data_IF_418731240414
#
_entry.id   IF_418731240414
#
_cell.length_a   1.000
_cell.length_b   1.000
_cell.length_c   1.000
_cell.angle_alpha   90.00
_cell.angle_beta   90.00
_cell.angle_gamma   90.00
#
_symmetry.space_group_name_H-M   'P 1'
#
loop_
_entity.id
_entity.type
_entity.pdbx_description
1 polymer ?
#
# COMPACT_ATOMS: atom_id res chain seq x y z
N UNK A 1 -0.41 60.20 -35.50
CA UNK A 1 0.41 59.36 -34.78
C UNK A 1 -0.25 58.85 -33.65
N UNK A 2 0.65 57.79 -32.99
CA UNK A 2 -0.01 56.71 -32.80
C UNK A 2 -0.93 55.61 -33.37
N UNK A 3 -0.60 54.09 -33.35
CA UNK A 3 -0.79 52.88 -34.06
C UNK A 3 0.55 52.26 -34.95
N UNK A 4 0.47 51.08 -34.29
CA UNK A 4 1.62 49.96 -35.04
C UNK A 4 2.73 50.28 -34.44
N UNK A 5 2.95 49.43 -33.00
CA UNK A 5 4.28 48.62 -32.27
C UNK A 5 3.59 48.62 -31.15
N UNK A 6 3.00 47.39 -31.32
CA UNK A 6 2.19 46.40 -30.55
C UNK A 6 2.63 44.99 -30.91
N UNK A 7 3.28 44.55 -32.11
CA UNK A 7 2.76 42.86 -32.62
C UNK A 7 4.32 42.67 -33.12
N UNK A 8 5.42 42.48 -32.13
CA UNK A 8 6.73 41.73 -32.33
C UNK A 8 6.88 41.07 -31.03
N UNK A 9 6.65 41.68 -29.82
CA UNK A 9 6.92 41.05 -28.41
C UNK A 9 6.90 39.73 -28.34
N UNK A 10 5.95 39.51 -28.75
CA UNK A 10 4.70 38.39 -28.31
C UNK A 10 4.94 37.08 -29.17
N UNK A 11 6.23 37.60 -30.25
CA UNK A 11 6.49 36.05 -30.44
C UNK A 11 7.97 35.76 -30.37
N UNK A 12 8.87 35.90 -29.02
CA UNK A 12 9.85 35.61 -28.19
C UNK A 12 9.69 34.90 -27.29
N UNK A 13 9.14 34.90 -26.60
CA UNK A 13 8.26 34.25 -25.41
C UNK A 13 7.38 33.05 -25.53
N UNK A 14 7.39 32.84 -26.69
CA UNK A 14 6.46 31.53 -27.43
C UNK A 14 7.44 30.55 -27.51
N UNK A 15 8.51 31.08 -27.48
CA UNK A 15 9.55 30.04 -28.56
C UNK A 15 10.05 29.44 -27.26
N UNK A 16 9.86 29.59 -25.91
CA UNK A 16 10.74 28.80 -24.61
C UNK A 16 9.66 28.59 -23.38
N UNK A 17 8.57 28.01 -24.31
CA UNK A 17 7.56 27.29 -23.83
C UNK A 17 7.31 26.09 -24.29
N UNK A 18 7.34 26.00 -25.86
CA UNK A 18 7.69 24.99 -26.58
C UNK A 18 8.71 23.77 -26.29
N UNK A 19 9.87 24.15 -25.80
CA UNK A 19 10.91 23.45 -25.88
C UNK A 19 11.00 22.29 -24.42
N UNK A 20 9.52 22.33 -23.64
CA UNK A 20 9.59 21.36 -22.96
C UNK A 20 8.22 20.53 -22.25
N UNK A 21 8.04 20.17 -23.94
CA UNK A 21 6.90 18.97 -23.74
C UNK A 21 7.45 18.03 -25.08
N UNK A 22 8.29 17.72 -25.27
CA UNK A 22 9.20 16.60 -25.78
C UNK A 22 10.08 15.64 -25.71
N UNK A 23 9.98 15.70 -24.05
CA UNK A 23 10.16 14.16 -23.36
C UNK A 23 9.69 12.59 -24.17
N UNK A 24 10.87 12.42 -24.15
CA UNK A 24 11.18 11.51 -25.40
C UNK A 24 10.40 10.22 -24.77
N UNK A 25 8.89 9.92 -25.97
CA UNK A 25 8.11 8.47 -25.38
C UNK A 25 9.23 7.22 -26.19
N UNK A 26 10.43 7.41 -26.05
CA UNK A 26 11.66 6.41 -26.29
C UNK A 26 12.50 5.59 -25.25
N UNK A 27 12.03 5.02 -24.09
CA UNK A 27 12.40 4.61 -22.96
C UNK A 27 12.48 3.07 -23.81
N UNK A 28 13.61 3.15 -24.05
CA UNK A 28 13.99 1.86 -24.98
C UNK A 28 14.01 0.79 -24.39
N UNK A 29 14.33 -0.93 -24.56
CA UNK A 29 14.12 -2.04 -23.88
C UNK A 29 14.90 -2.05 -22.49
N UNK A 30 13.85 -1.92 -21.33
CA UNK A 30 14.08 -2.47 -20.30
C UNK A 30 13.52 -3.58 -19.84
N UNK A 31 13.50 -5.14 -20.48
CA UNK A 31 14.09 -5.80 -19.88
C UNK A 31 14.93 -5.55 -19.16
N UNK A 32 14.69 -5.68 -17.47
CA UNK A 32 16.19 -5.11 -16.82
C UNK A 32 17.15 -6.72 -16.50
N UNK A 33 17.54 -6.36 -17.32
CA UNK A 33 18.47 -7.36 -17.33
C UNK A 33 19.58 -8.14 -16.60
N UNK A 34 19.82 -7.30 -15.84
CA UNK A 34 20.38 -7.33 -14.21
C UNK A 34 19.84 -8.59 -13.50
N UNK A 35 18.22 -8.25 -13.39
CA UNK A 35 17.38 -9.28 -12.78
C UNK A 35 17.89 -10.64 -13.50
N UNK A 36 17.09 -10.59 -15.04
CA UNK A 36 17.62 -12.22 -15.07
C UNK A 36 18.33 -13.01 -15.79
N UNK A 37 19.78 -12.12 -16.12
CA UNK A 37 20.95 -12.79 -16.04
C UNK A 37 21.59 -13.27 -15.34
N UNK A 38 21.66 -12.52 -14.06
CA UNK A 38 22.07 -12.74 -13.17
C UNK A 38 21.40 -14.05 -12.07
N UNK A 39 19.75 -13.91 -11.91
CA UNK A 39 19.22 -15.19 -11.93
C UNK A 39 18.54 -14.69 -10.51
N UNK A 40 18.29 -13.63 -10.31
CA UNK A 40 18.16 -12.65 -8.87
C UNK A 40 16.29 -11.77 -9.10
N UNK A 41 15.55 -11.86 -10.29
CA UNK A 41 14.27 -11.54 -9.83
C UNK A 41 13.58 -12.11 -8.97
N UNK A 42 12.78 -11.35 -7.94
CA UNK A 42 12.20 -11.71 -6.96
C UNK A 42 10.78 -13.31 -7.31
N UNK A 43 10.94 -13.96 -6.43
CA UNK A 43 9.77 -15.41 -5.67
C UNK A 43 8.95 -14.57 -4.94
N UNK A 44 7.36 -14.20 -5.81
CA UNK A 44 6.21 -14.43 -4.55
C UNK A 44 5.51 -15.51 -4.89
N UNK A 45 5.25 -15.89 -3.64
CA UNK A 45 4.57 -17.05 -3.10
C UNK A 45 4.70 -18.32 -3.97
N UNK A 46 6.20 -18.86 -4.43
CA UNK A 46 6.43 -19.12 -5.67
C UNK A 46 6.02 -19.33 -6.99
N UNK A 47 5.67 -18.04 -7.24
CA UNK A 47 5.79 -17.61 -8.44
C UNK A 47 7.31 -16.96 -8.71
N UNK A 48 7.57 -17.16 -9.97
CA UNK A 48 9.05 -16.54 -9.85
C UNK A 48 8.53 -15.76 -11.37
N UNK A 49 9.26 -14.33 -10.80
CA UNK A 49 9.54 -13.09 -12.13
C UNK A 49 10.53 -13.45 -13.08
N UNK A 50 9.91 -12.88 -14.41
CA UNK A 50 10.90 -12.65 -15.42
C UNK A 50 11.62 -10.94 -15.51
N UNK A 51 11.13 -10.21 -15.08
CA UNK A 51 11.07 -8.47 -14.88
C UNK A 51 11.40 -8.18 -13.23
N UNK A 52 11.84 -7.34 -13.20
CA UNK A 52 12.67 -6.47 -11.65
C UNK A 52 11.10 -5.94 -11.47
N UNK A 53 9.92 -6.38 -10.69
CA UNK A 53 9.38 -6.00 -10.08
C UNK A 53 9.52 -5.76 -8.28
N UNK A 54 10.61 -6.04 -7.68
CA UNK A 54 10.56 -5.66 -6.25
C UNK A 54 10.28 -4.66 -5.85
N UNK A 55 10.31 -3.50 -5.98
CA UNK A 55 9.99 -1.94 -5.72
C UNK A 55 8.33 -2.30 -5.53
N UNK A 56 7.76 -3.05 -6.48
CA UNK A 56 6.29 -2.80 -6.63
C UNK A 56 5.76 -3.86 -5.17
N UNK A 57 6.28 -4.79 -5.22
CA UNK A 57 6.00 -5.89 -3.54
C UNK A 57 6.20 -4.75 -2.33
N UNK A 58 6.93 -3.92 -2.50
CA UNK A 58 7.31 -3.14 -1.20
C UNK A 58 6.38 -2.23 -0.83
N UNK A 59 5.15 -1.80 -1.66
CA UNK A 59 3.91 -1.29 -1.82
C UNK A 59 3.33 -2.00 -0.14
N UNK A 60 3.72 -3.01 -0.22
CA UNK A 60 2.88 -3.46 1.22
C UNK A 60 3.62 -3.29 2.68
N UNK A 61 4.98 -2.61 2.65
CA UNK A 61 5.43 -1.86 3.49
C UNK A 61 4.81 -0.61 3.87
N UNK A 62 4.69 0.41 2.90
CA UNK A 62 3.90 1.25 3.05
C UNK A 62 2.23 0.83 3.98
N UNK A 63 1.41 0.08 3.52
CA UNK A 63 0.15 0.11 4.29
C UNK A 63 0.83 -0.91 5.37
N UNK A 64 1.25 -1.79 5.67
CA UNK A 64 1.77 -2.13 7.55
C UNK A 64 2.75 -0.59 8.25
N UNK A 65 3.19 0.39 7.70
CA UNK A 65 3.45 1.94 8.15
C UNK A 65 2.02 2.51 8.75
N UNK A 66 1.33 2.64 7.44
CA UNK A 66 0.21 3.12 7.52
C UNK A 66 -0.89 2.55 8.71
N UNK A 67 -0.45 1.34 8.55
CA UNK A 67 -1.55 0.33 9.71
C UNK A 67 -1.75 0.79 10.93
N UNK A 68 -0.13 0.79 11.34
CA UNK A 68 1.02 1.19 12.77
C UNK A 68 0.44 2.72 13.24
N UNK A 69 0.84 3.60 12.66
CA UNK A 69 -0.13 5.29 12.58
C UNK A 69 -1.70 4.86 12.71
N UNK A 70 -2.72 4.37 12.20
CA UNK A 70 -4.15 3.99 12.17
C UNK A 70 -4.23 3.58 13.32
N UNK A 71 -3.86 2.51 14.17
CA UNK A 71 -3.82 1.63 15.20
C UNK A 71 -3.29 2.40 16.58
N UNK A 72 -2.51 3.64 16.11
CA UNK A 72 -2.08 4.81 16.98
C UNK A 72 -2.83 5.72 17.17
N UNK A 73 -3.96 6.09 16.11
CA UNK A 73 -4.67 7.16 15.69
C UNK A 73 -3.94 8.16 15.47
N UNK A 74 -2.70 8.06 14.98
CA UNK A 74 -2.09 9.25 14.27
C UNK A 74 -2.49 9.19 12.67
N UNK A 75 -3.90 9.71 12.47
CA UNK A 75 -4.17 9.48 10.96
C UNK A 75 -3.72 10.56 10.21
N UNK A 76 -2.68 11.80 11.08
CA UNK A 76 -1.93 12.53 10.28
C UNK A 76 -0.81 12.02 9.40
N UNK A 77 0.37 10.71 10.22
CA UNK A 77 1.09 10.24 9.93
C UNK A 77 0.78 9.08 9.18
N UNK A 78 -0.63 8.24 8.94
CA UNK A 78 -1.42 7.57 8.43
C UNK A 78 -1.32 8.22 6.71
N UNK A 79 -2.39 9.17 6.94
CA UNK A 79 -3.05 10.12 5.93
C UNK A 79 -0.85 10.36 4.64
N UNK A 80 -0.10 10.73 5.34
CA UNK A 80 1.28 10.87 4.81
C UNK A 80 1.38 9.76 4.22
N UNK A 81 1.61 8.67 4.94
CA UNK A 81 2.16 7.26 4.01
C UNK A 81 1.23 7.30 2.59
N UNK A 82 -0.52 7.31 3.12
CA UNK A 82 -1.46 7.10 1.93
C UNK A 82 -0.93 7.89 0.53
N UNK A 83 -0.98 8.94 0.91
CA UNK A 83 -0.33 10.11 -0.23
C UNK A 83 1.03 10.12 -0.52
N UNK A 84 1.71 10.18 0.32
CA UNK A 84 3.04 10.32 -0.44
C UNK A 84 4.35 9.13 -0.15
N UNK A 85 3.23 7.96 -0.10
CA UNK A 85 4.51 6.70 -0.04
C UNK A 85 5.55 6.82 1.08
N UNK A 86 6.36 5.59 1.16
CA UNK A 86 7.65 5.55 1.80
C UNK A 86 8.56 4.25 1.34
N UNK A 87 7.88 3.55 0.85
CA UNK A 87 9.10 2.50 0.79
C UNK A 87 9.27 1.55 -0.89
N UNK A 88 7.93 2.29 -1.74
CA UNK A 88 8.14 1.47 -3.23
C UNK A 88 7.90 2.74 -4.29
N UNK A 89 9.26 2.03 -4.60
CA UNK A 89 9.44 3.41 -5.84
C UNK A 89 9.02 3.19 -7.12
N UNK A 90 9.38 4.12 -7.60
CA UNK A 90 9.23 4.27 -9.41
C UNK A 90 10.48 5.24 -9.79
N UNK A 91 10.49 4.76 -11.10
CA UNK A 91 11.60 6.09 -11.96
C UNK A 91 11.36 7.77 -11.96
N UNK A 92 10.17 7.70 -11.44
CA UNK A 92 9.48 9.08 -11.27
C UNK A 92 9.34 9.38 -9.88
N UNK A 93 9.50 8.62 -8.47
CA UNK A 93 9.36 9.35 -7.11
C UNK A 93 9.05 7.69 -6.32
N UNK A 94 8.27 8.02 -5.33
CA UNK A 94 7.52 7.02 -4.50
C UNK A 94 5.99 6.21 -5.63
N UNK A 95 5.96 5.20 -5.57
CA UNK A 95 4.37 4.69 -5.74
C UNK A 95 3.58 5.27 -4.24
N UNK A 96 2.10 5.81 -4.20
CA UNK A 96 1.75 5.73 -3.38
C UNK A 96 0.22 5.17 -3.31
N UNK A 97 -0.20 4.80 -2.45
CA UNK A 97 -1.66 4.55 -2.14
C UNK A 97 -3.14 5.36 -2.85
N UNK A 98 -2.47 6.36 -2.43
CA UNK A 98 -3.59 7.17 -3.10
C UNK A 98 -3.79 7.43 -4.43
N UNK A 99 -1.77 7.42 -5.51
CA UNK A 99 -2.21 7.82 -7.01
C UNK A 99 -2.60 6.13 -7.68
N UNK A 100 -2.64 5.13 -7.18
CA UNK A 100 -3.74 4.35 -8.06
C UNK A 100 -5.29 4.88 -8.27
N UNK A 101 -5.51 5.03 -7.21
CA UNK A 101 -7.00 5.26 -7.12
C UNK A 101 -7.12 6.85 -8.43
N UNK A 102 -5.94 7.92 -7.69
CA UNK A 102 -6.05 9.09 -8.14
C UNK A 102 -5.90 8.73 -10.08
N UNK A 103 -4.94 7.67 -10.73
CA UNK A 103 -4.41 7.67 -12.13
C UNK A 103 -5.38 6.98 -12.83
N UNK A 104 -6.81 6.10 -11.72
CA UNK A 104 -7.51 5.29 -12.38
C UNK A 104 -8.15 5.77 -13.63
N UNK A 105 -8.70 6.86 -13.57
CA UNK A 105 -9.77 7.48 -15.22
C UNK A 105 -8.81 7.26 -16.02
N UNK A 106 -7.30 7.94 -16.18
CA UNK A 106 -6.28 7.95 -17.25
C UNK A 106 -6.18 6.39 -17.27
N UNK A 107 -5.68 5.41 -16.56
CA UNK A 107 -5.08 4.12 -16.81
C UNK A 107 -6.15 2.98 -16.77
N UNK A 108 -7.68 3.28 -16.80
CA UNK A 108 -8.84 1.97 -16.48
C UNK A 108 -10.13 2.34 -16.86
N UNK A 109 -10.36 3.51 -17.02
CA UNK A 109 -11.51 4.00 -18.05
C UNK A 109 -11.88 3.22 -19.20
N UNK A 110 -11.57 2.03 -19.50
CA UNK A 110 -11.81 1.38 -20.36
C UNK A 110 -12.40 -0.20 -19.57
N UNK A 111 -11.44 -0.55 -18.25
CA UNK A 111 -11.62 -1.47 -18.01
C UNK A 111 -13.16 -1.55 -17.01
N UNK A 112 -13.75 -2.71 -17.68
CA UNK A 112 -14.90 -2.90 -17.13
C UNK A 112 -15.31 -3.09 -15.70
N UNK A 113 -14.26 -3.39 -14.80
CA UNK A 113 -14.38 -3.45 -13.59
C UNK A 113 -14.57 -2.28 -13.12
N UNK A 114 -13.40 -1.26 -13.64
CA UNK A 114 -12.99 -0.19 -12.98
C UNK A 114 -14.37 0.75 -12.90
N UNK A 115 -15.24 0.75 -14.45
CA UNK A 115 -16.44 1.25 -15.01
C UNK A 115 -17.55 0.52 -14.06
N UNK A 116 -18.13 -0.26 -13.40
CA UNK A 116 -18.93 -0.97 -12.46
C UNK A 116 -18.35 -0.08 -11.36
N UNK A 117 -16.80 -0.26 -10.63
CA UNK A 117 -17.28 0.36 -9.32
C UNK A 117 -17.45 2.34 -9.56
N UNK A 118 -16.78 2.63 -10.67
CA UNK A 118 -17.12 4.31 -10.82
C UNK A 118 -18.77 4.04 -10.72
N UNK A 119 -18.95 3.80 -11.61
CA UNK A 119 -20.68 4.16 -11.85
C UNK A 119 -21.25 3.75 -10.50
N UNK A 120 -21.06 2.66 -9.65
CA UNK A 120 -21.74 2.57 -8.14
C UNK A 120 -21.52 3.60 -7.64
N UNK A 121 -19.98 4.36 -7.29
CA UNK A 121 -19.87 5.19 -6.40
C UNK A 121 -20.22 6.40 -7.40
N UNK A 122 -20.87 6.57 -7.64
CA UNK A 122 -21.51 8.39 -8.35
C UNK A 122 -20.72 8.63 -9.41
N UNK A 123 -20.99 7.91 -10.34
CA UNK A 123 -19.90 8.54 -11.77
C UNK A 123 -17.84 8.71 -10.81
N UNK A 124 -17.47 8.67 -9.99
CA UNK A 124 -16.41 9.31 -9.12
C UNK A 124 -15.03 8.61 -9.31
N UNK A 125 -14.53 9.04 -10.32
CA UNK A 125 -13.07 8.46 -10.72
C UNK A 125 -12.08 7.91 -9.75
N UNK A 126 -12.15 8.65 -8.95
CA UNK A 126 -11.54 8.64 -7.34
C UNK A 126 -11.95 8.26 -6.49
N UNK A 127 -13.01 7.06 -6.52
CA UNK A 127 -13.61 6.57 -5.26
C UNK A 127 -13.17 5.90 -4.17
N UNK A 128 -12.07 5.57 -4.26
CA UNK A 128 -11.39 4.82 -3.48
C UNK A 128 -10.32 5.56 -2.71
N UNK A 129 -9.64 6.67 -2.87
CA UNK A 129 -9.22 7.80 -2.35
C UNK A 129 -9.87 8.34 -1.41
N UNK A 130 -11.15 8.52 -2.42
CA UNK A 130 -12.26 9.87 -1.12
C UNK A 130 -12.61 8.73 0.16
N UNK A 131 -13.09 7.85 0.03
CA UNK A 131 -13.84 6.87 1.01
C UNK A 131 -12.47 6.50 1.82
N UNK A 132 -10.84 6.38 1.77
CA UNK A 132 -10.16 6.42 2.70
C UNK A 132 -9.46 7.70 3.23
N UNK A 133 -9.62 8.66 2.46
CA UNK A 133 -9.28 10.38 3.03
C UNK A 133 -10.71 10.59 3.98
N UNK A 134 -11.40 10.79 3.85
CA UNK A 134 -12.70 10.32 4.55
C UNK A 134 -12.96 9.65 6.12
N UNK A 135 -11.95 8.61 5.96
CA UNK A 135 -11.64 8.03 6.79
C UNK A 135 -10.77 8.68 8.25
N UNK A 136 -9.64 9.33 7.21
CA UNK A 136 -8.43 9.68 8.07
C UNK A 136 -8.89 10.85 8.45
N UNK A 137 -9.88 12.02 7.47
CA UNK A 137 -10.20 13.24 7.88
C UNK A 137 -11.11 13.60 9.02
N UNK A 138 -12.05 12.42 9.06
CA UNK A 138 -13.20 12.07 9.85
C UNK A 138 -14.61 13.28 8.80
N UNK A 139 -14.33 13.01 7.22
CA UNK A 139 -15.63 13.60 6.28
C UNK A 139 -16.52 12.60 6.01
N UNK A 140 -17.35 12.74 4.82
CA UNK A 140 -17.80 11.85 4.36
C UNK A 140 -19.20 11.06 5.27
N UNK A 141 -18.89 10.19 4.87
CA UNK A 141 -19.44 8.62 6.03
C UNK A 141 -19.09 8.63 7.05
N UNK A 142 -17.70 8.97 7.62
CA UNK A 142 -16.75 9.15 8.29
C UNK A 142 -17.59 10.10 9.78
N UNK A 143 -17.89 10.87 9.80
CA UNK A 143 -18.39 12.27 9.94
C UNK A 143 -19.18 11.86 11.54
N UNK A 144 -18.43 11.44 12.12
CA UNK A 144 -18.59 10.87 13.89
C UNK A 144 -18.51 9.82 13.84
N UNK A 145 -17.86 9.44 13.20
CA UNK A 145 -17.44 7.57 13.52
C UNK A 145 -16.15 7.36 14.95
N UNK A 146 -16.29 6.33 15.58
CA UNK A 146 -15.06 6.55 16.41
C UNK A 146 -13.88 6.26 15.64
N UNK A 147 -12.68 6.62 16.33
CA UNK A 147 -11.27 6.50 15.73
C UNK A 147 -10.73 5.28 15.24
N UNK A 148 -11.06 3.89 16.17
CA UNK A 148 -11.39 2.54 15.63
C UNK A 148 -11.94 2.08 14.20
N UNK A 149 -12.97 2.73 13.70
CA UNK A 149 -13.87 2.42 12.79
C UNK A 149 -13.19 3.47 11.99
N UNK A 150 -12.67 4.44 12.34
CA UNK A 150 -11.79 5.33 10.56
C UNK A 150 -10.81 4.63 10.83
N UNK A 151 -9.40 4.14 11.84
CA UNK A 151 -8.33 3.74 11.68
C UNK A 151 -8.57 1.91 10.58
N UNK A 152 -9.66 0.69 11.06
CA UNK A 152 -9.86 0.19 9.98
C UNK A 152 -10.43 0.17 8.81
N UNK A 153 -11.36 1.64 8.34
CA UNK A 153 -11.73 1.85 7.44
C UNK A 153 -10.77 2.33 6.36
N UNK A 154 -10.30 3.78 7.44
CA UNK A 154 -8.80 4.04 6.24
C UNK A 154 -7.33 2.93 5.77
N UNK A 155 -7.15 1.85 6.21
CA UNK A 155 -6.67 0.98 5.95
C UNK A 155 -6.91 -0.01 4.77
N UNK A 156 -8.21 -0.58 5.37
CA UNK A 156 -8.32 -1.55 4.11
C UNK A 156 -9.36 -0.91 3.42
N UNK A 157 -9.92 0.43 2.88
CA UNK A 157 -9.69 1.26 1.75
C UNK A 157 -8.89 0.95 1.09
N UNK A 158 -7.24 1.48 1.55
CA UNK A 158 -6.26 1.47 0.63
C UNK A 158 -5.93 0.35 0.31
N UNK A 159 -5.95 -0.84 0.92
CA UNK A 159 -5.79 -2.53 0.98
C UNK A 159 -6.73 -2.72 -0.51
N UNK A 160 -8.08 -2.92 -0.26
CA UNK A 160 -9.22 -3.99 -0.25
C UNK A 160 -10.43 -2.80 -1.49
N UNK A 161 -9.93 -1.47 -1.42
CA UNK A 161 -10.24 -0.50 -2.89
C UNK A 161 -9.34 -0.26 -3.42
N UNK A 162 -8.01 0.71 -3.04
CA UNK A 162 -7.05 1.39 -3.80
C UNK A 162 -6.48 0.32 -4.51
N UNK A 163 -5.50 -0.34 -3.89
CA UNK A 163 -5.17 -1.81 -4.07
C UNK A 163 -5.27 -2.54 -5.01
N UNK A 164 -6.79 -3.24 -4.63
CA UNK A 164 -6.93 -4.59 -5.30
C UNK A 164 -7.22 -3.77 -6.63
N UNK A 165 -8.14 -2.67 -6.99
CA UNK A 165 -8.62 -2.18 -8.33
C UNK A 165 -7.00 -2.03 -8.99
N UNK A 166 -6.16 -1.81 -8.84
CA UNK A 166 -5.15 -1.69 -9.08
C UNK A 166 -4.06 -2.97 -9.66
N UNK A 167 -4.39 -4.12 -9.07
CA UNK A 167 -3.76 -5.38 -9.18
C UNK A 167 -5.02 -5.79 -10.36
N UNK A 168 -6.36 -5.56 -10.25
CA UNK A 168 -7.38 -5.58 -11.13
C UNK A 168 -6.37 -4.86 -12.49
N UNK A 169 -5.79 -3.85 -12.78
CA UNK A 169 -5.61 -3.12 -14.09
C UNK A 169 -4.18 -3.54 -14.40
N UNK A 170 -3.17 -4.12 -13.84
CA UNK A 170 -2.49 -5.02 -14.38
C UNK A 170 -2.26 -5.87 -14.88
N UNK A 171 -3.47 -6.65 -14.41
CA UNK A 171 -3.97 -8.06 -15.47
C UNK A 171 -4.61 -7.64 -16.61
N UNK A 172 -5.54 -6.67 -16.37
CA UNK A 172 -6.25 -6.14 -17.48
C UNK A 172 -5.22 -5.18 -18.94
N UNK A 173 -4.12 -4.89 -18.35
CA UNK A 173 -3.14 -4.34 -18.77
C UNK A 173 -2.36 -5.50 -19.94
N UNK A 174 -1.59 -6.34 -19.39
CA UNK A 174 -1.31 -7.53 -19.61
C UNK A 174 -2.69 -8.56 -20.94
N UNK A 175 -3.57 -8.14 -20.47
CA UNK A 175 -4.55 -8.69 -21.54
C UNK A 175 -4.27 -7.97 -22.67
N UNK A 176 -4.65 -6.74 -22.83
CA UNK A 176 -4.59 -5.47 -23.34
C UNK A 176 -3.34 -5.67 -24.28
N UNK A 177 -2.21 -5.47 -23.62
CA UNK A 177 -1.02 -5.86 -24.74
C UNK A 177 -0.54 -7.27 -25.69
N UNK A 178 -1.28 -8.25 -24.89
CA UNK A 178 -1.12 -9.21 -25.21
C UNK A 178 -2.08 -9.52 -26.91
N UNK A 179 -3.39 -9.02 -26.59
CA UNK A 179 -4.19 -8.73 -27.69
C UNK A 179 -3.59 -7.43 -28.79
N UNK A 180 -2.70 -6.54 -28.30
CA UNK A 180 -1.92 -5.54 -29.51
C UNK A 180 -0.85 -6.44 -30.21
N UNK A 181 -0.06 -7.44 -29.43
CA UNK A 181 1.14 -7.60 -29.96
C UNK A 181 1.96 -7.10 -28.97
N UNK A 182 2.25 -6.42 -28.08
CA UNK A 182 3.51 -5.91 -27.58
C UNK A 182 3.74 -6.32 -26.36
N UNK A 183 3.54 -7.16 -26.23
CA UNK A 183 3.91 -7.79 -24.34
C UNK A 183 5.58 -8.53 -24.34
N UNK A 184 6.18 -8.58 -25.73
CA UNK A 184 7.70 -8.09 -25.60
C UNK A 184 8.32 -6.62 -25.79
N UNK A 185 7.54 -5.95 -26.04
CA UNK A 185 8.34 -4.30 -25.89
C UNK A 185 8.03 -3.68 -24.71
N UNK A 186 9.22 -4.89 -23.75
CA UNK A 186 9.88 -3.95 -22.71
C UNK A 186 8.92 -3.68 -21.52
N UNK A 187 8.40 -3.19 -21.32
CA UNK A 187 7.71 -2.16 -20.39
C UNK A 187 6.09 -2.64 -20.50
N UNK A 188 5.51 -3.29 -21.44
CA UNK A 188 4.09 -4.07 -21.07
C UNK A 188 3.63 -4.73 -20.55
N UNK A 189 3.51 -5.84 -21.16
CA UNK A 189 2.21 -6.99 -20.68
C UNK A 189 2.94 -8.26 -19.86
N UNK A 190 4.44 -8.26 -20.25
CA UNK A 190 5.28 -9.74 -19.48
C UNK A 190 5.38 -8.67 -18.08
N UNK A 191 6.01 -7.36 -18.01
CA UNK A 191 6.16 -6.36 -16.71
C UNK A 191 4.55 -6.80 -16.01
N UNK A 192 3.83 -6.38 -16.23
CA UNK A 192 2.44 -6.15 -15.89
C UNK A 192 1.34 -6.94 -15.20
N UNK A 193 2.01 -8.53 -16.05
CA UNK A 193 1.60 -9.96 -15.28
C UNK A 193 2.65 -9.98 -14.17
N UNK A 194 3.78 -9.68 -13.92
CA UNK A 194 4.79 -10.18 -12.81
C UNK A 194 4.41 -8.93 -11.42
N UNK A 195 4.26 -7.80 -12.15
CA UNK A 195 3.72 -6.80 -11.39
C UNK A 195 2.60 -6.87 -10.58
N UNK A 196 1.44 -7.88 -11.37
CA UNK A 196 0.12 -8.50 -10.80
C UNK A 196 0.54 -9.19 -9.51
N UNK A 197 1.61 -10.15 -9.02
CA UNK A 197 2.19 -11.42 -8.72
C UNK A 197 2.34 -10.21 -7.28
N UNK A 198 3.42 -9.35 -8.09
CA UNK A 198 4.24 -8.56 -6.78
C UNK A 198 3.04 -7.69 -5.86
N UNK A 199 2.21 -6.77 -6.73
CA UNK A 199 1.04 -6.34 -5.94
C UNK A 199 -0.05 -7.56 -5.49
N UNK A 200 -0.18 -8.42 -5.66
CA UNK A 200 -1.37 -9.70 -5.12
C UNK A 200 -0.46 -9.85 -3.72
N UNK A 201 0.92 -10.19 -4.02
CA UNK A 201 1.50 -10.98 -2.44
C UNK A 201 2.54 -10.20 -1.79
N UNK A 202 3.00 -9.38 -2.23
CA UNK A 202 3.60 -8.43 -1.02
C UNK A 202 5.15 -8.62 -1.15
N UNK A 203 6.21 -7.71 -0.79
CA UNK A 203 7.49 -8.12 -0.45
C UNK A 203 7.50 -8.90 0.76
N UNK A 204 6.77 -8.80 2.37
CA UNK A 204 6.78 -9.49 2.97
C UNK A 204 6.59 -10.68 3.02
N UNK A 205 5.54 -11.19 2.64
CA UNK A 205 5.54 -12.81 1.93
C UNK A 205 6.59 -12.99 1.29
N UNK A 206 7.61 -12.56 0.32
CA UNK A 206 8.32 -12.83 -0.50
C UNK A 206 9.84 -13.16 0.04
N UNK A 207 9.83 -12.07 1.44
CA UNK A 207 11.39 -12.53 1.90
C UNK A 207 11.26 -12.64 3.30
N UNK A 208 10.02 -12.77 4.09
CA UNK A 208 9.26 -13.58 5.56
C UNK A 208 8.86 -14.64 5.79
N UNK A 209 8.35 -15.55 6.72
CA UNK A 209 7.75 -16.21 7.12
C UNK A 209 6.34 -15.90 7.42
N UNK A 210 6.15 -14.68 7.21
CA UNK A 210 4.84 -14.33 7.66
C UNK A 210 3.66 -13.83 6.56
N UNK A 211 2.45 -14.33 7.04
CA UNK A 211 1.43 -14.22 5.85
C UNK A 211 1.23 -12.86 5.12
N UNK A 212 1.69 -11.37 5.55
CA UNK A 212 1.65 -10.18 4.93
C UNK A 212 0.57 -9.41 5.16
N UNK A 213 0.29 -8.36 4.28
CA UNK A 213 -0.62 -7.27 4.82
C UNK A 213 -1.72 -6.89 3.60
N UNK A 214 -1.12 -7.52 2.38
CA UNK A 214 -2.10 -7.66 1.51
C UNK A 214 -3.55 -8.96 0.78
N UNK A 215 -3.39 -8.95 -0.49
CA UNK A 215 -4.55 -9.72 -0.81
C UNK A 215 -4.33 -11.37 -0.44
N UNK A 216 -2.93 -11.64 -0.98
CA UNK A 216 -2.53 -12.80 -0.27
C UNK A 216 -2.82 -13.06 0.91
N UNK A 217 -2.25 -12.39 2.37
CA UNK A 217 -2.47 -12.09 3.89
C UNK A 217 -3.92 -12.25 4.01
N UNK A 218 -4.70 -11.35 3.47
CA UNK A 218 -6.10 -11.73 3.30
C UNK A 218 -6.68 -12.93 3.31
N UNK A 219 -6.33 -13.48 2.13
CA UNK A 219 -7.12 -15.42 1.53
C UNK A 219 -6.07 -16.00 2.74
N UNK A 220 -5.40 -15.98 2.96
CA UNK A 220 -4.54 -17.05 4.17
C UNK A 220 -5.28 -17.00 5.38
N UNK A 221 -5.60 -15.82 5.99
CA UNK A 221 -6.20 -15.22 6.94
C UNK A 221 -7.28 -15.70 7.39
N UNK A 222 -8.48 -15.73 5.80
CA UNK A 222 -9.69 -16.50 5.46
C UNK A 222 -9.74 -17.60 5.94
N UNK A 223 -9.09 -18.09 4.77
CA UNK A 223 -8.83 -19.82 4.96
C UNK A 223 -8.98 -20.33 6.33
N UNK A 224 -8.25 -20.03 7.30
CA UNK A 224 -8.27 -20.66 8.78
C UNK A 224 -9.57 -20.36 8.91
N UNK A 225 -10.56 -19.73 8.87
CA UNK A 225 -11.46 -18.84 9.49
C UNK A 225 -12.89 -19.32 8.89
N UNK A 226 -12.58 -20.22 7.48
CA UNK A 226 -13.76 -21.11 7.04
C UNK A 226 -13.38 -22.29 6.71
N UNK A 227 -14.33 -22.54 7.44
CA UNK A 227 -14.29 -24.64 6.78
C UNK A 227 -15.36 -24.83 5.57
N UNK A 228 -13.94 -25.58 4.95
CA UNK A 228 -14.71 -26.02 3.32
C UNK A 228 -14.22 -24.59 2.63
N UNK A 229 -13.57 -23.84 2.68
CA UNK A 229 -13.08 -22.98 1.82
C UNK A 229 -12.27 -23.72 0.97
N UNK A 230 -11.99 -23.04 -0.34
CA UNK A 230 -11.23 -23.71 -1.53
C UNK A 230 -9.57 -22.92 -0.97
N UNK A 231 -8.74 -22.91 -1.42
CA UNK A 231 -7.60 -22.61 -1.48
C UNK A 231 -7.05 -21.76 -2.43
N UNK A 232 -8.03 -20.45 -1.84
CA UNK A 232 -7.58 -18.98 -2.78
C UNK A 232 -5.82 -19.12 -3.23
N UNK A 233 -5.21 -19.00 -2.19
CA UNK A 233 -3.98 -18.59 -2.73
C UNK A 233 -3.67 -19.83 -3.79
N UNK A 234 -3.71 -21.07 -3.16
CA UNK A 234 -2.67 -22.51 -4.22
C UNK A 234 -3.32 -22.03 -5.70
N UNK A 235 -4.99 -21.57 -5.29
CA UNK A 235 -5.66 -21.53 -7.12
C UNK A 235 -5.00 -19.98 -8.00
N UNK A 236 -4.92 -19.04 -7.29
CA UNK A 236 -4.32 -18.16 -7.72
C UNK A 236 -3.00 -17.99 -7.94
N UNK A 237 -1.89 -18.69 -6.92
CA UNK A 237 -1.05 -18.71 -7.89
C UNK A 237 -0.71 -19.85 -8.76
N UNK A 238 -1.26 -20.91 -8.63
CA UNK A 238 -1.67 -21.61 -10.04
C UNK A 238 -1.91 -21.24 -11.50
N UNK A 239 -2.86 -20.24 -11.23
CA UNK A 239 -3.72 -19.28 -12.35
C UNK A 239 -2.65 -18.15 -13.04
N UNK A 240 -1.63 -17.53 -12.16
CA UNK A 240 -0.82 -16.48 -11.92
C UNK A 240 0.54 -17.32 -13.03
N UNK A 241 0.80 -18.28 -12.26
CA UNK A 241 2.25 -19.63 -13.24
C UNK A 241 1.14 -19.94 -14.88
N UNK A 242 0.19 -20.38 -14.76
CA UNK A 242 -0.23 -20.53 -16.15
C UNK A 242 -0.40 -19.39 -17.43
N UNK A 243 -1.00 -17.83 -16.97
CA UNK A 243 -0.66 -16.97 -17.40
C UNK A 243 0.75 -16.24 -17.62
N UNK A 244 1.64 -16.26 -16.62
CA UNK A 244 3.23 -16.38 -17.03
C UNK A 244 3.72 -17.42 -18.52
N UNK A 245 2.87 -18.70 -18.39
CA UNK A 245 3.35 -19.20 -19.84
C UNK A 245 2.84 -18.83 -21.21
N UNK A 246 1.72 -18.03 -20.81
CA UNK A 246 0.92 -17.64 -22.10
C UNK A 246 1.99 -16.34 -22.43
N UNK A 247 2.02 -15.84 -21.77
CA UNK A 247 2.90 -14.26 -21.71
C UNK A 247 4.40 -14.54 -22.39
N UNK A 248 4.84 -15.72 -22.24
CA UNK A 248 6.45 -16.12 -22.02
C UNK A 248 6.52 -16.48 -23.51
N UNK A 249 5.32 -16.97 -24.10
CA UNK A 249 4.83 -17.97 -25.10
C UNK A 249 5.47 -16.75 -26.53
N UNK A 250 6.06 -17.61 -27.59
CA UNK A 250 5.48 -17.12 -28.71
C UNK A 250 4.28 -16.76 -29.50
N UNK A 251 3.55 -17.85 -29.02
CA UNK A 251 1.99 -17.95 -29.77
C UNK A 251 0.96 -17.62 -29.12
N UNK A 252 1.23 -16.93 -27.98
CA UNK A 252 0.22 -16.08 -27.19
C UNK A 252 -1.17 -16.51 -27.09
N UNK A 253 -1.66 -17.06 -26.55
CA UNK A 253 -3.42 -17.39 -25.99
C UNK A 253 -3.86 -16.50 -25.58
N UNK A 254 -4.00 -15.12 -26.19
CA UNK A 254 -4.48 -13.90 -25.32
C UNK A 254 -6.03 -14.23 -24.50
N UNK A 255 -6.54 -14.80 -25.35
CA UNK A 255 -8.44 -15.51 -24.70
C UNK A 255 -8.54 -16.09 -23.65
N UNK A 256 -7.06 -17.46 -23.68
CA UNK A 256 -6.90 -17.62 -22.36
C UNK A 256 -6.42 -17.03 -21.23
N UNK A 257 -5.48 -16.04 -21.65
CA UNK A 257 -4.85 -14.75 -20.63
C UNK A 257 -6.30 -14.11 -19.85
N UNK A 258 -7.07 -13.67 -20.81
CA UNK A 258 -8.15 -12.77 -20.34
C UNK A 258 -8.95 -13.57 -19.57
N UNK A 259 -9.55 -15.18 -19.61
CA UNK A 259 -10.23 -16.02 -19.09
C UNK A 259 -9.36 -15.99 -18.04
N UNK A 260 -8.13 -16.30 -17.64
CA UNK A 260 -7.28 -16.40 -16.66
C UNK A 260 -7.48 -15.17 -15.59
N UNK A 261 -7.31 -13.92 -16.09
CA UNK A 261 -7.71 -12.53 -15.18
C UNK A 261 -9.13 -12.54 -14.61
N UNK A 262 -10.16 -13.11 -15.83
CA UNK A 262 -11.92 -13.18 -14.78
C UNK A 262 -12.10 -14.71 -13.69
N UNK A 263 -11.37 -15.37 -14.27
CA UNK A 263 -11.36 -16.75 -12.86
C UNK A 263 -10.47 -15.97 -11.55
N UNK A 264 -9.25 -15.03 -11.91
CA UNK A 264 -8.31 -14.58 -10.89
C UNK A 264 -9.34 -13.32 -9.96
N UNK A 265 -10.25 -12.76 -10.81
CA UNK A 265 -11.01 -11.48 -10.29
C UNK A 265 -12.10 -12.26 -9.38
N UNK A 266 -12.88 -13.30 -9.80
CA UNK A 266 -13.78 -14.45 -9.14
C UNK A 266 -13.06 -14.88 -7.83
N UNK A 267 -11.34 -15.38 -7.86
CA UNK A 267 -11.01 -15.81 -6.51
C UNK A 267 -10.72 -14.71 -5.47
N UNK A 268 -10.48 -13.47 -5.70
CA UNK A 268 -9.91 -12.31 -4.82
C UNK A 268 -11.68 -11.59 -4.24
N UNK A 269 -12.40 -11.97 -4.97
CA UNK A 269 -14.01 -11.71 -4.34
C UNK A 269 -14.04 -12.91 -3.45
N UNK A 270 -13.62 -14.22 -3.30
CA UNK A 270 -14.33 -14.53 -2.03
C UNK A 270 -13.00 -14.04 -0.54
N UNK A 271 -12.37 -13.67 -0.56
CA UNK A 271 -11.39 -13.34 0.97
C UNK A 271 -12.31 -12.38 1.57
N UNK A 272 -12.77 -11.15 0.63
CA UNK A 272 -13.64 -9.81 0.45
C UNK A 272 -15.19 -10.22 0.62
N UNK A 273 -15.77 -11.22 0.43
CA UNK A 273 -16.65 -11.99 1.02
C UNK A 273 -16.80 -12.59 2.20
N UNK A 274 -15.86 -13.64 2.17
CA UNK A 274 -15.61 -13.82 3.69
C UNK A 274 -15.22 -12.86 4.81
N UNK A 275 -14.32 -12.02 4.77
CA UNK A 275 -14.08 -10.53 5.45
C UNK A 275 -15.83 -10.05 5.40
N UNK A 276 -16.45 -9.50 4.63
CA UNK A 276 -18.03 -9.04 4.78
C UNK A 276 -18.81 -10.25 5.56
N UNK A 277 -18.66 -11.24 5.32
CA UNK A 277 -19.40 -12.45 6.21
C UNK A 277 -19.25 -12.33 7.71
N UNK A 278 -17.57 -12.15 7.70
CA UNK A 278 -17.04 -12.53 9.38
C UNK A 278 -17.56 -11.25 10.11
N UNK A 279 -17.51 -10.28 9.39
CA UNK A 279 -17.68 -8.93 10.10
C UNK A 279 -19.46 -8.34 10.27
N UNK A 280 -20.24 -9.06 9.63
CA UNK A 280 -21.36 -9.49 9.18
C UNK A 280 -22.24 -10.07 10.81
N UNK A 281 -21.37 -11.04 11.07
CA UNK A 281 -21.36 -11.81 12.61
C UNK A 281 -20.52 -10.72 13.72
N UNK A 282 -19.38 -10.23 13.74
CA UNK A 282 -18.64 -9.59 14.86
C UNK A 282 -19.34 -8.51 15.08
N UNK A 283 -19.87 -7.30 14.01
CA UNK A 283 -20.84 -6.89 14.55
C UNK A 283 -21.83 -6.29 14.37
N UNK A 284 -22.76 -7.55 14.57
CA UNK A 284 -24.31 -7.79 14.76
C UNK A 284 -24.22 -7.48 16.31
N UNK A 285 -24.55 -6.42 16.89
CA UNK A 285 -25.02 -6.62 18.84
C UNK A 285 -25.29 -7.69 19.19
N UNK A 286 -26.54 -8.89 18.54
CA UNK A 286 -27.55 -9.48 18.86
C UNK A 286 -26.30 -10.91 18.71
N UNK A 287 -25.43 -11.18 18.08
CA UNK A 287 -24.95 -12.54 17.65
C UNK A 287 -23.71 -12.71 18.88
N UNK A 288 -23.89 -14.18 18.70
CA UNK A 288 -23.14 -14.66 19.99
C UNK A 288 -21.46 -14.89 19.91
N UNK A 289 -21.00 -13.87 18.87
CA UNK A 289 -19.33 -13.47 18.20
C UNK A 289 -19.89 -11.98 18.26
N UNK A 290 -20.50 -10.98 19.42
CA UNK A 290 -20.43 -9.83 19.08
C UNK A 290 -18.91 -9.48 19.36
N UNK A 291 -17.62 -8.73 18.64
CA UNK A 291 -16.46 -8.00 19.19
C UNK A 291 -16.58 -7.59 20.50
N UNK A 292 -15.49 -8.09 21.55
CA UNK A 292 -15.71 -7.11 22.42
C UNK A 292 -14.87 -5.30 21.76
N UNK A 293 -14.24 -5.17 20.70
CA UNK A 293 -14.01 -3.59 20.41
C UNK A 293 -14.67 -3.79 18.77
N UNK A 294 -16.28 -3.82 19.14
CA UNK A 294 -17.35 -3.66 18.19
C UNK A 294 -17.26 -2.32 17.40
N UNK A 295 -16.64 -1.20 17.78
CA UNK A 295 -16.10 0.20 16.88
C UNK A 295 -15.09 -0.42 15.52
N UNK A 296 -14.24 -1.28 15.85
CA UNK A 296 -13.09 -1.85 15.13
C UNK A 296 -14.23 -3.14 14.25
N UNK A 297 -14.88 -4.06 14.85
CA UNK A 297 -15.67 -4.69 14.25
C UNK A 297 -16.12 -4.15 12.86
N UNK A 298 -16.99 -2.91 13.22
CA UNK A 298 -18.02 -2.28 12.09
C UNK A 298 -16.75 -1.27 11.33
N UNK A 299 -16.32 -0.89 11.66
CA UNK A 299 -14.62 -0.41 10.52
C UNK A 299 -14.60 -1.26 9.36
N UNK A 300 -14.15 -2.39 10.24
CA UNK A 300 -13.55 -3.61 9.19
C UNK A 300 -14.73 -4.16 8.24
N UNK A 301 -16.19 -4.52 9.09
CA UNK A 301 -17.52 -5.09 8.09
C UNK A 301 -17.93 -3.43 6.62
N UNK A 302 -17.69 -1.81 7.26
CA UNK A 302 -18.06 -1.09 6.46
C UNK A 302 -16.75 -1.10 5.25
N UNK A 303 -15.56 -1.85 5.43
CA UNK A 303 -14.41 -1.38 4.61
C UNK A 303 -14.96 -2.66 3.41
N UNK A 304 -14.86 -4.17 4.15
CA UNK A 304 -15.18 -5.13 3.29
C UNK A 304 -16.21 -5.28 2.22
N UNK A 305 -17.73 -3.96 2.89
CA UNK A 305 -19.16 -4.01 2.03
C UNK A 305 -18.48 -2.81 1.17
N UNK A 306 -17.62 -2.04 1.53
CA UNK A 306 -17.53 -0.76 0.56
C UNK A 306 -16.29 -1.36 -0.80
N UNK A 307 -15.64 -2.82 -0.45
CA UNK A 307 -14.56 -3.49 -1.37
C UNK A 307 -15.39 -4.26 -2.31
N UNK A 308 -16.41 -4.92 -2.15
CA UNK A 308 -16.98 -6.00 -2.52
C UNK A 308 -18.65 -5.21 -3.03
N UNK A 309 -19.03 -4.44 -2.71
CA UNK A 309 -20.28 -3.50 -3.13
C UNK A 309 -20.67 -3.61 -4.18
N UNK A 310 -20.14 -3.03 -5.41
CA UNK A 310 -20.43 -2.69 -7.09
C UNK A 310 -20.38 -4.17 -7.43
N UNK A 311 -19.87 -5.16 -7.36
CA UNK A 311 -20.34 -6.35 -7.80
C UNK A 311 -21.14 -7.07 -7.20
N UNK A 312 -21.61 -6.88 -5.82
CA UNK A 312 -22.95 -7.10 -5.40
C UNK A 312 -24.38 -6.55 -6.02
N UNK A 313 -24.19 -5.50 -6.52
CA UNK A 313 -25.00 -4.29 -6.59
C UNK A 313 -25.24 -4.38 -8.11
N UNK A 314 -24.05 -4.63 -8.80
CA UNK A 314 -23.98 -5.20 -10.21
C UNK A 314 -25.12 -6.47 -10.53
N UNK A 315 -25.10 -7.85 -9.94
CA UNK A 315 -25.79 -8.73 -9.69
C UNK A 315 -27.20 -8.59 -9.22
N UNK A 316 -27.67 -7.88 -8.36
CA UNK A 316 -28.37 -7.67 -7.47
C UNK A 316 -28.84 -5.98 -6.82
N UNK A 317 -29.59 -5.37 -7.10
CA UNK A 317 -29.82 -3.89 -6.69
C UNK A 317 -29.89 -3.75 -5.24
N UNK A 318 -31.29 -4.84 -4.97
CA UNK A 318 -31.84 -5.02 -3.54
C UNK A 318 -30.78 -5.45 -2.94
N UNK A 319 -29.91 -6.21 -2.81
CA UNK A 319 -28.81 -7.31 -1.98
C UNK A 319 -28.24 -5.94 -1.56
N UNK A 320 -27.73 -5.35 -3.01
CA UNK A 320 -26.71 -4.23 -3.01
C UNK A 320 -26.85 -3.31 -2.20
N UNK A 321 -28.36 -2.49 -1.86
CA UNK A 321 -29.19 -1.63 -0.70
C UNK A 321 -29.15 -2.03 0.04
N UNK A 322 -29.13 -3.44 0.57
CA UNK A 322 -29.32 -3.94 2.04
C UNK A 322 -27.76 -4.35 2.78
N UNK A 323 -27.12 -4.21 1.84
CA UNK A 323 -25.64 -4.59 2.05
C UNK A 323 -24.87 -3.59 3.01
N UNK A 324 -25.25 -2.41 1.98
CA UNK A 324 -25.00 -0.93 2.26
C UNK A 324 -25.50 -0.86 3.51
N UNK A 325 -26.92 -0.77 3.72
CA UNK A 325 -27.60 -0.20 4.79
C UNK A 325 -27.06 -0.95 6.13
N UNK A 326 -26.44 -2.05 6.34
CA UNK A 326 -26.39 -2.88 7.21
C UNK A 326 -25.07 -2.87 7.89
N UNK A 327 -23.93 -1.43 6.66
CA UNK A 327 -22.77 -1.70 6.92
C UNK A 327 -22.04 -0.52 6.87
N UNK A 328 -23.18 0.65 7.99
CA UNK A 328 -22.87 2.08 8.28
C UNK A 328 -21.80 2.23 9.09
N UNK A 329 -20.86 3.37 8.91
CA UNK A 329 -19.72 3.89 9.96
C UNK A 329 -19.96 4.16 11.53
N UNK A 330 -21.66 4.72 10.93
CA UNK A 330 -22.02 5.43 12.37
C UNK A 330 -23.45 5.63 12.15
N UNK A 331 -23.83 4.68 13.54
CA UNK A 331 -25.25 4.05 14.18
C UNK A 331 -25.12 2.91 14.60
N UNK A 332 -26.40 1.96 14.06
CA UNK A 332 -26.30 0.62 14.15
C UNK A 332 -25.63 -0.15 13.14
N UNK A 333 -24.93 -0.87 13.18
CA UNK A 333 -23.89 -1.75 12.36
C UNK A 333 -24.87 -3.12 12.19
N UNK A 334 -25.04 -4.19 11.05
CA UNK A 334 -25.99 -5.67 10.84
C UNK A 334 -27.10 -5.38 11.68
N UNK A 335 -28.19 -3.49 11.16
CA UNK A 335 -29.40 -3.51 11.76
C UNK A 335 -30.11 -4.83 11.58
N UNK A 336 -30.24 -5.58 10.80
CA UNK A 336 -31.13 -7.02 10.08
C UNK A 336 -30.66 -7.79 10.95
N UNK A 337 -29.76 -8.25 11.33
CA UNK A 337 -29.41 -9.14 11.68
C UNK A 337 -27.65 -10.39 11.00
N UNK A 338 -27.08 -10.89 11.30
CA UNK A 338 -25.99 -11.37 11.29
C UNK A 338 -26.53 -12.76 9.34
N UNK A 339 -27.55 -12.91 10.41
CA UNK A 339 -28.15 -14.45 9.41
C UNK A 339 -28.74 -13.85 8.17
N UNK A 340 -29.37 -12.74 8.25
CA UNK A 340 -30.18 -12.02 7.05
C UNK A 340 -29.78 -11.43 5.78
N UNK A 341 -28.32 -10.96 6.48
CA UNK A 341 -26.94 -10.34 5.75
C UNK A 341 -26.37 -11.68 4.90
N UNK A 342 -26.20 -12.67 5.56
CA UNK A 342 -25.44 -13.78 4.81
C UNK A 342 -26.80 -14.94 3.96
N UNK A 343 -27.79 -14.66 4.35
CA UNK A 343 -29.22 -15.35 3.10
C UNK A 343 -29.18 -14.18 1.84
N UNK A 344 -29.10 -13.19 2.65
CA UNK A 344 -28.82 -12.02 0.90
C UNK A 344 -27.49 -12.39 0.13
N UNK A 345 -26.39 -12.69 0.72
CA UNK A 345 -25.24 -13.04 -0.13
C UNK A 345 -25.19 -14.40 -0.73
N UNK A 346 -25.63 -15.42 0.04
CA UNK A 346 -26.27 -16.79 -0.77
C UNK A 346 -26.92 -16.84 -1.57
N UNK A 347 -28.08 -15.65 -1.89
CA UNK A 347 -28.94 -15.52 -3.26
C UNK A 347 -28.57 -15.06 -4.16
N UNK A 348 -26.94 -14.48 -4.61
CA UNK A 348 -26.14 -14.21 -5.28
C UNK A 348 -25.72 -15.43 -6.22
N UNK A 349 -25.44 -16.45 -5.52
CA UNK A 349 -24.61 -17.51 -6.08
C UNK A 349 -25.07 -17.98 -6.97
N UNK A 350 -26.60 -18.07 -7.26
CA UNK A 350 -27.51 -18.86 -8.53
C UNK A 350 -27.97 -17.43 -9.33
N UNK A 351 -26.73 -16.40 -8.91
CA UNK A 351 -27.19 -14.90 -10.14
C UNK A 351 -26.19 -14.36 -11.63
N UNK A 352 -24.57 -15.27 -11.04
CA UNK A 352 -23.49 -15.17 -11.65
C UNK A 352 -23.04 -14.19 -10.86
N UNK A 353 -23.09 -13.82 -9.41
CA UNK A 353 -21.92 -13.09 -8.71
C UNK A 353 -20.50 -13.80 -9.09
N UNK A 354 -20.57 -14.84 -9.26
CA UNK A 354 -19.10 -16.09 -9.60
C UNK A 354 -19.71 -16.62 -10.77
N UNK A 355 -18.77 -16.35 -11.81
CA UNK A 355 -18.40 -16.62 -13.38
C UNK A 355 -17.80 -17.80 -13.18
N UNK A 356 -16.63 -18.38 -12.29
CA UNK A 356 -16.54 -19.96 -12.40
C UNK A 356 -16.02 -20.86 -11.08
N UNK A 357 -16.38 -19.76 -9.89
CA UNK A 357 -16.38 -20.71 -8.80
C UNK A 357 -17.98 -21.18 -7.77
N UNK A 358 -17.76 -21.63 -7.17
CA UNK A 358 -19.39 -21.80 -6.60
C UNK A 358 -19.16 -21.35 -4.97
N UNK A 359 -20.66 -21.63 -4.40
CA UNK A 359 -20.83 -21.16 -3.14
C UNK A 359 -20.24 -21.29 -2.08
N UNK A 360 -19.95 -23.35 -2.43
CA UNK A 360 -19.04 -24.07 -1.87
C UNK A 360 -17.53 -23.70 -1.34
N UNK A 361 -16.77 -23.28 -2.64
CA UNK A 361 -15.46 -22.70 -2.50
C UNK A 361 -15.36 -21.20 -1.67
N UNK A 362 -16.46 -20.94 -1.23
CA UNK A 362 -16.41 -19.65 0.24
C UNK A 362 -16.27 -20.57 1.32
N UNK A 363 -17.13 -21.61 1.28
CA UNK A 363 -17.13 -22.32 2.98
C UNK A 363 -18.40 -21.46 3.54
N UNK A 364 -17.53 -22.01 5.42
CA UNK A 364 -18.67 -21.24 6.42
C UNK A 364 -17.69 -21.24 7.46
N UNK A 365 -18.14 -20.31 8.02
CA UNK A 365 -17.53 -19.05 9.04
C UNK A 365 -17.34 -20.50 10.14
N UNK A 366 -15.82 -20.30 10.57
CA UNK A 366 -16.02 -20.97 12.13
C UNK A 366 -16.47 -20.41 13.36
N UNK A 367 -17.55 -20.95 13.69
CA UNK A 367 -18.02 -19.97 15.03
C UNK A 367 -17.41 -19.89 16.61
N UNK A 368 -16.05 -20.76 16.48
CA UNK A 368 -15.50 -21.29 17.58
C UNK A 368 -14.54 -20.53 17.57
N UNK A 369 -13.80 -19.26 16.76
CA UNK A 369 -12.98 -18.71 16.63
C UNK A 369 -13.44 -16.47 16.70
N UNK A 370 -14.39 -16.97 17.06
CA UNK A 370 -14.99 -15.59 17.89
C UNK A 370 -14.50 -15.31 19.10
N UNK A 371 -14.13 -16.15 20.04
CA UNK A 371 -12.54 -15.59 21.15
C UNK A 371 -11.91 -14.60 20.35
N UNK A 372 -10.89 -14.00 20.69
CA UNK A 372 -9.78 -13.84 20.12
C UNK A 372 -8.47 -14.65 20.82
N UNK A 373 -8.73 -15.47 19.44
CA UNK A 373 -7.31 -16.50 19.57
C UNK A 373 -6.35 -15.15 19.47
N UNK A 374 -5.37 -15.22 20.30
CA UNK A 374 -3.80 -14.53 20.04
C UNK A 374 -3.37 -14.99 19.28
N UNK A 375 -2.60 -13.62 18.67
CA UNK A 375 -2.14 -13.84 17.29
C UNK A 375 -3.21 -13.66 16.47
N UNK A 376 -3.94 -12.38 16.23
CA UNK A 376 -3.29 -11.11 15.17
C UNK A 376 -2.09 -11.23 15.58
N UNK A 377 -0.91 -10.94 14.17
CA UNK A 377 0.63 -11.05 13.65
C UNK A 377 0.75 -9.98 14.45
N UNK A 378 1.15 -9.48 15.47
CA UNK A 378 1.67 -8.42 16.34
C UNK A 378 3.25 -8.95 15.92
N UNK A 379 4.12 -8.14 15.25
CA UNK A 379 5.18 -7.57 15.97
C UNK A 379 4.61 -6.48 17.61
N UNK A 380 4.42 -6.91 18.32
CA UNK A 380 3.77 -6.40 19.25
C UNK A 380 3.97 -4.83 19.59
N UNK A 381 2.89 -4.20 19.87
CA UNK A 381 3.49 -2.69 20.18
C UNK A 381 4.28 -2.16 20.85
N UNK A 382 5.11 -3.49 21.75
CA UNK A 382 6.50 -3.80 22.82
C UNK A 382 7.23 -3.74 21.86
N UNK A 383 6.92 -4.59 20.64
CA UNK A 383 8.09 -4.42 19.60
C UNK A 383 9.00 -3.61 18.95
N UNK A 384 7.47 -2.52 18.36
CA UNK A 384 7.80 -1.45 17.56
C UNK A 384 8.13 -0.03 18.69
N UNK A 385 7.45 -0.31 20.00
CA UNK A 385 7.86 0.82 20.82
C UNK A 385 9.60 0.40 21.53
N UNK A 386 10.00 -0.85 21.55
CA UNK A 386 11.31 -0.84 21.65
C UNK A 386 12.41 -0.52 20.91
N UNK A 387 11.61 -0.83 19.61
CA UNK A 387 12.73 -0.26 18.31
C UNK A 387 12.63 1.46 18.12
N UNK A 388 11.57 2.03 18.47
CA UNK A 388 11.81 3.75 18.57
C UNK A 388 12.46 3.85 19.98
N UNK A 389 12.29 3.56 20.94
CA UNK A 389 12.76 3.52 22.27
C UNK A 389 14.54 3.21 22.22
N UNK A 390 14.70 2.51 21.50
CA UNK A 390 16.41 2.38 21.13
C UNK A 390 16.98 3.14 20.51
N UNK A 391 16.65 3.36 19.29
CA UNK A 391 16.97 4.53 18.10
C UNK A 391 16.69 5.68 18.98
N UNK A 392 15.96 6.23 19.34
CA UNK A 392 15.95 7.81 20.68
C UNK A 392 17.14 7.90 21.67
N UNK A 393 17.06 6.21 21.86
CA UNK A 393 18.32 6.10 23.15
C UNK A 393 19.99 6.04 22.82
N UNK A 394 19.94 5.59 21.40
CA UNK A 394 21.13 5.28 20.90
C UNK A 394 21.52 6.76 20.27
N UNK A 395 20.97 7.63 19.40
CA UNK A 395 20.94 8.68 19.08
C UNK A 395 21.51 10.05 20.38
N UNK A 396 20.61 9.69 21.68
CA UNK A 396 20.88 10.44 22.80
C UNK A 396 22.88 10.19 23.27
N UNK A 397 22.58 8.91 23.19
CA UNK A 397 24.15 8.26 23.53
C UNK A 397 25.53 8.83 22.59
N UNK A 398 25.07 8.89 21.60
CA UNK A 398 26.03 9.44 20.27
C UNK A 398 26.33 11.18 20.63
N UNK A 399 24.88 11.65 20.85
CA UNK A 399 25.59 13.37 20.73
C UNK A 399 25.73 13.47 21.95
N UNK A 400 25.61 12.69 23.29
CA UNK A 400 26.62 13.22 24.63
C UNK A 400 27.65 12.72 24.24
N UNK A 401 28.61 11.73 23.89
CA UNK A 401 29.61 11.03 23.53
C UNK A 401 30.34 12.66 22.79
N UNK A 402 29.89 12.74 21.68
CA UNK A 402 30.19 13.83 20.42
C UNK A 402 30.32 15.03 21.39
N UNK A 403 29.49 15.39 22.13
CA UNK A 403 29.80 16.74 23.01
C UNK A 403 30.73 16.69 23.85
N UNK A 404 31.45 15.43 24.35
CA UNK A 404 32.21 15.29 25.23
C UNK A 404 33.60 15.06 25.09
N UNK A 405 33.45 14.44 23.41
CA UNK A 405 35.31 14.33 22.32
C UNK A 405 35.42 15.91 22.09
N UNK A 406 34.22 16.88 22.04
CA UNK A 406 34.08 18.23 21.58
C UNK A 406 34.79 18.76 22.59
N UNK A 407 34.27 18.50 23.50
CA UNK A 407 34.72 19.60 24.91
C UNK A 407 36.42 19.45 25.24
N UNK A 408 36.76 18.22 25.13
CA UNK A 408 37.98 17.85 25.20
C UNK A 408 38.78 18.57 24.34
N UNK A 409 37.99 18.81 23.02
CA UNK A 409 39.32 19.14 22.43
C UNK A 409 39.34 20.82 22.30
N UNK A 410 38.20 21.42 22.82
CA UNK A 410 37.94 22.52 23.41
C UNK A 410 39.14 22.63 24.49
N UNK A 411 39.10 21.79 25.39
CA UNK A 411 40.16 22.04 26.73
C UNK A 411 41.54 22.09 25.96
N UNK A 412 42.04 21.38 24.82
CA UNK A 412 43.33 21.23 24.32
C UNK A 412 43.70 22.58 23.67
N UNK A 413 42.29 23.43 23.13
CA UNK A 413 42.61 24.46 22.17
C UNK A 413 42.71 25.84 23.20
N UNK A 414 42.33 26.03 24.29
CA UNK A 414 42.35 27.52 25.57
C UNK A 414 44.20 27.29 24.98
N UNK A 415 44.74 26.03 25.75
CA UNK A 415 45.60 25.97 26.46
C UNK A 415 46.80 26.41 24.65
N UNK A 416 46.52 26.58 24.14
CA UNK A 416 47.21 26.76 22.61
C UNK A 416 46.83 28.71 22.67
N UNK A 417 45.78 29.42 22.78
CA UNK A 417 45.61 30.87 22.46
C UNK A 417 45.77 31.25 23.70
N UNK A 418 46.05 30.82 24.82
CA UNK A 418 46.18 31.34 26.01
C UNK A 418 48.17 31.96 26.50
N UNK A 419 48.12 30.98 25.95
CA UNK A 419 50.29 30.93 25.38
C UNK A 419 50.47 32.64 24.45
N UNK A 420 49.39 32.58 23.39
CA UNK A 420 49.59 33.65 21.99
C UNK A 420 49.03 34.90 22.78
N UNK A 421 48.35 35.20 23.93
CA UNK A 421 48.24 36.43 24.87
C UNK A 421 49.28 36.41 25.85
N UNK A 422 49.36 35.83 25.91
CA UNK A 422 50.81 36.40 27.45
C UNK A 422 51.97 37.26 26.62
N UNK A 423 52.23 37.61 25.34
CA UNK A 423 53.23 38.23 25.05
C UNK A 423 53.04 39.58 24.93
N UNK A 424 51.92 39.77 25.20
CA UNK A 424 51.96 41.46 25.13
C UNK A 424 51.57 42.38 26.58
N UNK A 425 52.00 41.52 27.44
CA UNK A 425 51.66 41.98 28.83
C UNK A 425 53.14 42.11 29.61
N UNK A 426 54.10 42.51 29.11
CA UNK A 426 55.26 43.04 30.00
C UNK A 426 54.51 44.05 30.87
N UNK A 427 55.65 44.39 32.03
CA UNK A 427 56.24 44.98 32.93
C UNK A 427 55.91 45.61 34.40
N UNK A 428 56.18 44.52 34.95
CA UNK A 428 57.05 44.89 36.29
C UNK A 428 58.23 44.57 36.44
N UNK A 429 59.15 44.80 36.91
CA UNK A 429 60.28 44.15 37.05
C UNK A 429 61.15 44.58 38.29
N UNK A 430 62.03 43.99 39.02
CA UNK A 430 63.13 44.37 39.85
C UNK A 430 63.94 42.97 40.32
N UNK A 431 65.36 42.68 40.93
CA UNK A 431 66.32 42.04 41.46
C UNK A 431 66.26 40.81 41.08
N UNK A 432 67.64 40.00 40.90
CA UNK A 432 68.95 40.53 41.04
C UNK A 432 69.78 39.47 41.11
N UNK A 433 70.63 39.65 40.35
CA UNK A 433 72.23 38.88 40.84
C UNK A 433 72.39 37.68 39.94
N UNK A 434 73.80 37.41 39.45
CA UNK A 434 74.66 36.20 39.36
C UNK A 434 75.53 36.09 37.59
N UNK A 435 76.55 36.01 38.63
CA UNK A 435 77.93 36.55 37.94
C UNK A 435 78.64 35.52 37.61
N UNK A 436 79.88 34.97 36.83
CA UNK A 436 80.75 35.18 35.54
C UNK A 436 80.79 34.02 34.65
N UNK A 437 81.31 33.61 33.42
CA UNK A 437 82.06 32.30 32.98
C UNK A 437 83.12 32.65 32.91
N UNK A 438 84.41 31.54 32.66
CA UNK A 438 85.43 31.29 32.71
C UNK A 438 85.84 31.17 31.33
N UNK A 439 87.00 31.21 31.04
CA UNK A 439 87.92 31.63 29.66
C UNK A 439 87.69 30.25 28.24
N UNK A 440 87.77 30.67 27.17
CA UNK A 440 88.53 29.56 26.34
C UNK A 440 90.07 29.08 26.43
N UNK A 441 90.14 27.52 26.07
CA UNK A 441 91.18 27.01 25.46
C UNK A 441 90.62 25.72 24.82
#
# INVERSE_FOLDING_TARGET
MAGKWFSVFAFVLLASYVAAQGEDNNEGPVEDPDCVQNGTCPIYAGYQTTTDVRERGEIDLDVNDMSAFADSFDFGQAKAIFQQGKNSRSSTGLRTLEGFSVQAEEKMSDWESYKLFKAYYNDNPAYARDYVLDALDASGEFGGAPDWTRAEASVKGAQYMCLAMYVIHEMEDAVADCNAGDILDNDGGAKAWDETAAFYVGSIVANEADDGVLQYGLAQNRRLQFTGSMDVNDAVMDLLNEGKQIVDAEARNCGRLESIKDEIIDLVKIPLLQGLIRYAFLADENSSGTSSNLPKARGEGNAFARSILPWIAGTDADVGTKIDENFPPVGQAVKDGYVSVVESLDSLYGRGFFSSISADDVGTLTAAEGEESPEDSGLSGGAIAGIVIGVLAGVAILIVAALWFMKRRKSKSSYAKDANAAGDAAYTGSKGEGYVPPEMA
#
